data_IF_433073960645
#
_entry.id   IF_433073960645
#
_cell.length_a   1.000
_cell.length_b   1.000
_cell.length_c   1.000
_cell.angle_alpha   90.00
_cell.angle_beta   90.00
_cell.angle_gamma   90.00
#
_symmetry.space_group_name_H-M   'P 1'
#
loop_
_entity.id
_entity.type
_entity.pdbx_description
1 polymer ?
#
# COMPACT_ATOMS: atom_id res chain seq x y z
N UNK A 1 14.17 -4.79 -6.97
CA UNK A 1 12.81 -3.89 -6.65
C UNK A 1 14.49 -2.76 -6.91
N UNK A 2 13.70 -1.51 -7.27
CA UNK A 2 14.38 -0.43 -6.38
C UNK A 2 13.24 0.44 -5.42
N UNK A 3 13.79 0.84 -4.52
CA UNK A 3 12.71 1.67 -2.73
C UNK A 3 13.49 2.52 -2.27
N UNK A 4 12.60 3.08 -2.07
CA UNK A 4 13.36 4.74 -1.24
C UNK A 4 12.54 5.15 -0.21
N UNK A 5 12.75 5.76 0.90
CA UNK A 5 12.03 6.24 2.06
C UNK A 5 11.54 7.36 1.66
N UNK A 6 10.29 7.77 1.38
CA UNK A 6 9.86 8.88 1.55
C UNK A 6 8.89 9.85 2.79
N UNK A 7 9.43 10.55 3.03
CA UNK A 7 9.00 11.80 3.90
C UNK A 7 8.43 10.76 5.67
N UNK A 8 7.20 10.64 5.81
CA UNK A 8 6.76 10.91 7.22
C UNK A 8 5.15 10.43 6.90
N UNK A 9 4.62 8.83 7.41
CA UNK A 9 3.54 9.41 7.41
C UNK A 9 2.53 9.75 8.31
N UNK A 10 2.78 10.73 8.43
CA UNK A 10 2.09 11.83 9.01
C UNK A 10 2.23 13.07 8.43
N UNK A 11 2.27 13.16 7.19
CA UNK A 11 2.46 13.84 6.14
C UNK A 11 1.13 13.68 5.21
N UNK A 12 0.50 13.30 5.29
CA UNK A 12 -0.62 12.82 4.32
C UNK A 12 -1.19 13.75 2.93
N UNK A 13 -0.55 14.64 2.61
CA UNK A 13 -0.58 15.67 1.42
C UNK A 13 0.56 14.75 0.52
N UNK A 14 2.07 14.73 1.04
CA UNK A 14 2.81 13.81 0.28
C UNK A 14 1.93 12.45 0.54
N UNK A 15 2.09 11.76 1.35
CA UNK A 15 1.47 10.78 0.73
C UNK A 15 0.32 10.14 -0.22
N UNK A 16 -1.08 10.66 0.02
CA UNK A 16 -1.34 11.12 -1.46
C UNK A 16 -0.96 11.33 -2.72
N UNK A 17 0.08 12.11 -2.81
CA UNK A 17 0.99 12.87 -3.78
C UNK A 17 1.63 11.46 -4.44
N UNK A 18 2.16 10.51 -3.29
CA UNK A 18 2.87 9.12 -3.77
C UNK A 18 1.82 8.21 -4.53
N UNK A 19 1.03 7.99 -4.10
CA UNK A 19 -0.21 7.44 -4.51
C UNK A 19 -0.61 7.68 -5.92
N UNK A 20 -0.95 8.92 -6.08
CA UNK A 20 -1.13 9.51 -7.36
C UNK A 20 0.21 9.29 -8.42
N UNK A 21 1.29 9.68 -8.20
CA UNK A 21 2.67 9.04 -8.55
C UNK A 21 3.01 7.51 -8.99
N UNK A 22 2.20 6.72 -8.32
CA UNK A 22 2.17 5.21 -8.27
C UNK A 22 1.54 5.06 -10.03
N UNK A 23 0.24 5.36 -9.63
CA UNK A 23 -0.70 5.41 -10.83
C UNK A 23 -0.18 5.89 -11.92
N UNK A 24 0.12 7.52 -12.20
CA UNK A 24 0.75 8.43 -13.00
C UNK A 24 2.00 7.37 -14.07
N UNK A 25 2.92 7.04 -13.38
CA UNK A 25 4.40 6.50 -13.05
C UNK A 25 4.41 5.05 -13.92
N UNK A 26 3.47 4.56 -13.38
CA UNK A 26 3.60 2.96 -12.98
C UNK A 26 2.28 2.17 -13.30
N UNK A 27 0.96 2.64 -13.19
CA UNK A 27 -0.27 2.05 -13.22
C UNK A 27 -1.02 2.59 -14.38
N UNK A 28 -1.16 3.58 -14.94
CA UNK A 28 -1.62 4.60 -15.70
C UNK A 28 -1.60 3.34 -17.27
N UNK A 29 -2.31 3.37 -17.94
CA UNK A 29 -2.09 3.18 -19.41
C UNK A 29 -0.96 4.44 -20.11
N UNK A 30 -0.21 3.66 -20.49
CA UNK A 30 0.93 4.26 -21.19
C UNK A 30 1.96 4.90 -20.18
N UNK A 31 1.91 4.55 -18.63
CA UNK A 31 2.40 5.21 -17.85
C UNK A 31 4.17 4.79 -18.25
N UNK A 32 4.73 6.53 -17.53
CA UNK A 32 6.33 6.29 -18.64
C UNK A 32 7.46 5.26 -17.81
N UNK A 33 7.14 5.39 -16.79
CA UNK A 33 8.44 4.69 -15.84
C UNK A 33 7.86 2.90 -15.75
N UNK A 34 6.96 2.68 -16.41
CA UNK A 34 6.44 1.33 -17.13
C UNK A 34 6.83 0.61 -18.24
N UNK A 35 6.52 1.71 -18.95
CA UNK A 35 6.81 1.63 -20.82
C UNK A 35 8.23 1.78 -20.82
N UNK A 36 9.32 2.51 -20.03
CA UNK A 36 10.73 3.20 -20.46
C UNK A 36 11.61 1.53 -20.20
N UNK A 37 11.22 0.71 -18.81
CA UNK A 37 11.02 -0.12 -17.95
C UNK A 37 10.87 -1.72 -19.45
N UNK A 38 10.18 -1.69 -19.97
CA UNK A 38 9.82 -2.44 -20.83
C UNK A 38 9.90 -2.43 -21.96
N UNK A 39 10.12 -1.03 -22.54
CA UNK A 39 10.83 -0.95 -24.02
C UNK A 39 12.52 -1.19 -23.67
N UNK A 40 13.05 -1.13 -22.73
CA UNK A 40 14.46 -1.36 -22.42
C UNK A 40 14.74 -3.15 -22.20
N UNK A 41 13.23 -4.03 -22.05
CA UNK A 41 13.46 -5.52 -21.91
C UNK A 41 13.91 -5.83 -20.33
N UNK A 42 13.70 -4.90 -19.71
CA UNK A 42 13.66 -5.22 -18.39
C UNK A 42 12.72 -5.65 -17.35
N UNK A 43 12.76 -7.43 -17.63
CA UNK A 43 11.91 -7.93 -16.83
C UNK A 43 10.54 -8.12 -17.78
N UNK A 44 9.32 -9.05 -17.03
CA UNK A 44 8.51 -9.57 -17.91
C UNK A 44 7.06 -8.11 -16.94
N UNK A 45 7.24 -8.08 -16.32
CA UNK A 45 6.04 -7.46 -15.20
C UNK A 45 6.78 -6.22 -14.23
N UNK A 46 6.16 -4.88 -14.79
CA UNK A 46 6.24 -3.58 -13.97
C UNK A 46 5.39 -3.35 -13.11
N UNK A 47 5.52 -2.96 -11.99
CA UNK A 47 4.71 -2.19 -10.76
C UNK A 47 5.21 -1.44 -10.08
N UNK A 48 4.23 -0.80 -9.58
CA UNK A 48 5.13 0.05 -8.18
C UNK A 48 3.77 -0.06 -6.90
N UNK A 49 4.71 0.37 -5.76
CA UNK A 49 4.00 0.39 -4.45
C UNK A 49 4.24 1.79 -3.54
N UNK A 50 3.38 2.31 -2.75
CA UNK A 50 3.65 3.31 -1.99
C UNK A 50 3.05 2.90 -0.92
N UNK A 51 4.13 2.76 0.17
CA UNK A 51 3.66 2.00 1.82
C UNK A 51 3.90 2.42 2.82
N UNK A 52 2.50 3.00 3.17
CA UNK A 52 2.70 3.99 4.61
C UNK A 52 2.26 3.61 5.83
N UNK A 53 2.22 2.02 5.37
CA UNK A 53 1.72 1.32 7.22
C UNK A 53 2.89 1.44 8.25
N UNK A 54 3.71 2.32 7.80
CA UNK A 54 4.77 2.58 8.89
C UNK A 54 5.59 3.94 9.09
N UNK A 55 5.99 4.30 10.17
CA UNK A 55 6.17 5.71 10.21
C UNK A 55 6.92 6.21 8.95
N UNK A 56 7.93 5.88 8.58
CA UNK A 56 8.63 5.65 7.34
C UNK A 56 7.93 5.09 6.43
N UNK A 57 7.44 5.69 5.04
CA UNK A 57 6.82 5.21 4.02
C UNK A 57 7.86 5.08 2.90
N UNK A 58 7.54 4.61 2.29
CA UNK A 58 8.67 4.14 0.97
C UNK A 58 7.57 3.64 -0.23
N UNK A 59 8.18 3.96 -1.20
CA UNK A 59 7.99 3.98 -2.73
C UNK A 59 8.91 3.18 -3.19
N UNK A 60 8.20 1.89 -4.17
CA UNK A 60 8.98 0.86 -4.57
C UNK A 60 8.86 0.76 -5.96
N UNK A 61 9.70 0.41 -6.84
CA UNK A 61 9.50 0.14 -7.95
C UNK A 61 10.22 -1.39 -8.59
N UNK A 62 9.07 -1.84 -8.94
CA UNK A 62 9.24 -3.22 -9.22
C UNK A 62 9.48 -4.44 -10.62
N UNK A 63 10.30 -4.65 -10.87
CA UNK A 63 10.68 -5.50 -11.95
C UNK A 63 10.77 -7.08 -12.01
N UNK A 64 9.85 -7.64 -12.87
CA UNK A 64 9.30 -9.37 -12.12
C UNK A 64 9.92 -9.76 -13.44
N UNK A 65 11.27 -11.06 -12.95
CA UNK A 65 11.74 -11.82 -14.43
C UNK A 65 12.61 -10.79 -15.29
N UNK A 66 13.10 -9.89 -14.49
CA UNK A 66 14.34 -9.68 -14.85
C UNK A 66 15.44 -10.27 -14.64
N UNK A 67 17.04 -10.13 -15.34
CA UNK A 67 18.43 -10.74 -15.50
C UNK A 67 18.77 -9.85 -14.25
N UNK A 68 19.47 -11.00 -13.50
CA UNK A 68 20.43 -10.02 -12.40
C UNK A 68 21.67 -9.26 -13.08
N UNK A 69 21.96 -9.40 -14.16
CA UNK A 69 23.14 -8.78 -14.87
C UNK A 69 22.36 -7.44 -15.26
N UNK A 70 20.93 -7.32 -15.30
CA UNK A 70 19.83 -5.92 -16.00
C UNK A 70 20.06 -5.19 -14.54
N UNK A 71 20.74 -5.18 -13.30
CA UNK A 71 20.48 -4.62 -12.19
C UNK A 71 20.95 -2.48 -12.38
N UNK A 72 22.17 -2.65 -12.87
CA UNK A 72 22.61 -1.00 -12.95
C UNK A 72 21.54 -0.91 -13.90
N UNK A 73 21.35 -1.47 -15.43
CA UNK A 73 20.44 -0.62 -16.24
C UNK A 73 19.03 -0.68 -16.04
N UNK A 74 18.46 -1.37 -14.87
CA UNK A 74 17.21 -0.91 -14.04
C UNK A 74 17.24 0.51 -13.43
N UNK A 75 18.17 0.50 -12.36
CA UNK A 75 18.55 1.49 -11.57
C UNK A 75 18.89 2.95 -13.01
N UNK A 76 19.51 2.98 -13.78
CA UNK A 76 19.73 4.04 -14.53
C UNK A 76 18.67 4.03 -15.93
N UNK A 77 17.92 3.37 -15.94
CA UNK A 77 16.92 3.34 -16.86
C UNK A 77 15.33 4.38 -15.86
N UNK A 78 15.47 3.46 -14.53
CA UNK A 78 14.35 4.62 -13.71
C UNK A 78 14.75 5.65 -13.53
N UNK A 79 16.04 6.33 -12.87
CA UNK A 79 16.65 7.46 -12.55
C UNK A 79 16.21 8.48 -14.31
N UNK A 80 17.18 7.96 -15.50
CA UNK A 80 17.02 8.41 -16.77
C UNK A 80 15.60 9.41 -16.88
N UNK A 81 14.98 8.35 -17.22
CA UNK A 81 13.09 8.64 -17.16
C UNK A 81 12.36 9.41 -15.78
N UNK A 82 13.07 9.79 -14.69
CA UNK A 82 12.50 10.35 -13.50
C UNK A 82 13.06 11.57 -13.92
N UNK A 83 14.64 11.61 -14.28
CA UNK A 83 15.47 13.19 -15.02
C UNK A 83 14.65 13.81 -15.60
N UNK A 84 14.13 12.70 -17.00
CA UNK A 84 13.43 13.79 -18.07
C UNK A 84 12.23 14.37 -17.64
N UNK A 85 11.51 13.65 -16.85
CA UNK A 85 9.80 14.22 -16.40
C UNK A 85 10.35 15.35 -15.36
N UNK A 86 11.31 15.59 -14.85
CA UNK A 86 11.79 16.38 -13.92
C UNK A 86 12.31 17.78 -14.49
N UNK A 87 12.64 17.42 -15.45
CA UNK A 87 13.12 18.29 -16.74
C UNK A 87 12.16 19.24 -17.91
N UNK A 88 11.37 18.47 -18.10
CA UNK A 88 10.35 18.74 -19.10
C UNK A 88 8.84 18.52 -18.81
N UNK A 89 8.68 18.69 -16.97
CA UNK A 89 7.56 18.22 -16.82
C UNK A 89 6.60 17.36 -16.88
N UNK A 90 5.93 17.06 -15.58
CA UNK A 90 5.28 15.77 -15.37
C UNK A 90 4.16 15.55 -16.48
N UNK A 91 3.47 14.80 -17.07
CA UNK A 91 1.92 14.80 -17.59
C UNK A 91 1.11 15.48 -17.55
N UNK A 92 0.50 16.41 -16.75
CA UNK A 92 -0.77 17.13 -15.83
C UNK A 92 -1.76 16.76 -16.02
N UNK A 93 -2.09 15.88 -17.47
CA UNK A 93 -3.54 15.45 -17.79
C UNK A 93 -3.61 13.81 -17.26
N UNK A 94 -2.24 13.14 -17.27
CA UNK A 94 -1.99 12.03 -16.12
C UNK A 94 -2.40 12.06 -14.91
N UNK A 95 -1.67 13.08 -14.13
CA UNK A 95 -1.62 13.26 -13.08
C UNK A 95 -3.02 13.90 -12.22
N UNK A 96 -3.53 14.71 -12.94
CA UNK A 96 -5.06 15.08 -12.56
C UNK A 96 -6.24 13.76 -12.76
N UNK A 97 -5.54 12.96 -13.92
CA UNK A 97 -6.33 11.35 -13.80
C UNK A 97 -6.52 10.74 -12.56
N UNK A 98 -5.15 10.64 -12.03
CA UNK A 98 -4.98 10.17 -11.21
C UNK A 98 -5.42 10.33 -9.71
N UNK A 99 -5.42 12.31 -9.62
CA UNK A 99 -6.08 12.31 -8.30
C UNK A 99 -7.54 12.60 -8.39
N UNK A 100 -8.40 12.54 -9.39
CA UNK A 100 -9.81 12.44 -9.90
C UNK A 100 -10.08 10.94 -9.30
N UNK A 101 -9.26 9.79 -9.75
CA UNK A 101 -9.53 8.53 -9.72
C UNK A 101 -9.38 8.17 -7.82
N UNK A 102 -8.12 8.85 -7.76
CA UNK A 102 -8.07 8.50 -6.07
C UNK A 102 -9.25 8.77 -5.19
N UNK A 103 -9.41 10.39 -5.81
CA UNK A 103 -10.71 11.50 -4.81
C UNK A 103 -12.03 10.50 -5.14
N UNK A 104 -12.27 9.97 -6.09
CA UNK A 104 -13.48 9.06 -6.41
C UNK A 104 -13.60 8.22 -5.55
N UNK A 105 -12.75 7.15 -5.48
CA UNK A 105 -12.29 6.04 -4.45
C UNK A 105 -12.87 6.53 -3.35
N UNK A 106 -11.85 7.42 -2.70
CA UNK A 106 -12.44 7.86 -1.62
C UNK A 106 -13.68 8.22 -1.10
N UNK A 107 -14.33 9.15 -1.84
CA UNK A 107 -15.73 9.76 -1.87
C UNK A 107 -16.60 8.35 -1.86
N UNK A 108 -16.66 7.05 -2.62
CA UNK A 108 -17.31 6.56 -2.27
C UNK A 108 -17.38 5.25 -1.29
N UNK A 109 -15.94 5.55 -0.90
CA UNK A 109 -15.49 4.07 0.08
C UNK A 109 -15.40 2.71 -0.44
N UNK A 110 -15.03 2.72 -1.84
CA UNK A 110 -14.82 1.83 -2.63
C UNK A 110 -13.82 0.60 -1.69
N UNK A 111 -14.06 -0.06 -1.13
CA UNK A 111 -13.09 -1.24 -0.35
C UNK A 111 -13.24 -2.46 -0.99
N UNK A 112 -14.20 -2.74 -1.90
CA UNK A 112 -14.33 -3.59 -2.80
C UNK A 112 -15.09 -4.88 -1.88
N UNK A 113 -15.21 -6.18 -1.45
CA UNK A 113 -15.84 -6.79 -0.85
C UNK A 113 -15.91 -6.43 1.01
N UNK A 114 -13.99 -5.63 1.11
CA UNK A 114 -14.20 -5.51 2.61
C UNK A 114 -15.51 -4.39 3.60
N UNK A 115 -15.34 -5.14 4.91
CA UNK A 115 -16.66 -4.24 5.52
C UNK A 115 -15.99 -2.68 5.62
N UNK A 116 -16.26 -1.69 5.33
CA UNK A 116 -16.32 -0.39 4.79
C UNK A 116 -15.45 0.00 6.08
N UNK A 117 -16.14 -0.26 7.68
CA UNK A 117 -16.10 0.19 9.13
C UNK A 117 -14.80 -0.38 9.64
N UNK A 118 -14.23 -1.61 8.90
CA UNK A 118 -12.98 -2.41 9.15
C UNK A 118 -11.80 -1.77 7.99
N UNK A 119 -11.95 -0.82 7.40
CA UNK A 119 -11.26 -0.21 6.68
C UNK A 119 -11.00 1.40 6.88
N UNK A 120 -11.96 1.87 7.11
CA UNK A 120 -11.73 3.01 8.21
C UNK A 120 -10.73 2.76 9.25
N UNK A 121 -11.28 1.90 10.27
CA UNK A 121 -10.61 1.34 11.53
C UNK A 121 -8.86 1.14 11.21
N UNK A 122 -8.82 0.80 10.13
CA UNK A 122 -7.27 0.43 9.79
C UNK A 122 -6.31 1.65 9.36
N UNK A 123 -7.72 2.60 8.82
CA UNK A 123 -6.99 4.07 8.43
C UNK A 123 -6.85 4.78 9.15
N UNK A 124 -7.39 5.02 10.10
CA UNK A 124 -7.27 5.84 11.58
C UNK A 124 -6.08 5.05 12.12
N UNK A 125 -5.84 3.24 12.60
CA UNK A 125 -5.20 3.48 13.47
C UNK A 125 -3.87 3.75 12.41
N UNK A 126 -3.28 3.62 11.44
CA UNK A 126 -2.27 3.58 10.75
C UNK A 126 -1.93 4.98 11.20
N UNK A 127 -2.57 6.41 11.24
CA UNK A 127 -1.94 7.68 11.92
C UNK A 127 -2.07 7.49 13.35
N UNK A 128 -2.81 7.13 13.79
CA UNK A 128 -3.00 7.17 15.14
C UNK A 128 -1.99 6.12 16.10
N UNK A 129 -1.33 5.49 15.46
CA UNK A 129 -0.25 4.45 16.15
C UNK A 129 1.08 5.81 15.99
N UNK A 130 1.14 6.68 15.69
CA UNK A 130 2.20 7.37 15.71
C UNK A 130 1.84 8.91 16.10
N UNK A 131 0.45 9.38 16.04
CA UNK A 131 0.30 10.94 16.49
C UNK A 131 -1.27 10.92 17.18
N UNK A 132 -1.24 10.71 18.21
CA UNK A 132 -2.62 10.60 19.26
C UNK A 132 -2.97 11.50 19.20
N UNK A 133 -2.48 12.64 18.62
CA UNK A 133 -3.70 14.11 18.19
C UNK A 133 -4.71 14.56 17.49
N UNK A 134 -3.59 13.43 16.52
CA UNK A 134 -4.72 13.29 14.93
C UNK A 134 -5.05 12.40 14.36
N UNK A 135 -5.75 11.52 15.02
CA UNK A 135 -5.80 9.65 14.75
C UNK A 135 -7.16 9.75 13.46
N UNK A 136 -7.32 10.94 13.20
CA UNK A 136 -8.45 10.83 11.97
C UNK A 136 -7.95 11.78 10.55
N UNK A 137 -7.14 11.97 10.34
CA UNK A 137 -5.87 12.80 9.76
C UNK A 137 -6.32 11.94 8.19
N UNK A 138 -5.66 10.34 8.31
CA UNK A 138 -6.16 9.51 7.02
C UNK A 138 -8.10 9.54 6.19
N UNK A 139 -8.68 9.79 7.09
CA UNK A 139 -9.83 10.01 6.49
C UNK A 139 -10.81 11.38 6.84
N UNK A 140 -9.56 12.21 6.48
CA UNK A 140 -9.89 13.82 6.21
C UNK A 140 -9.16 14.53 4.98
N UNK A 141 -9.28 13.38 3.71
CA UNK A 141 -8.09 13.34 2.80
C UNK A 141 -9.20 14.57 1.72
N UNK A 142 -10.42 15.42 1.98
CA UNK A 142 -10.82 15.75 0.17
C UNK A 142 -10.31 17.28 0.26
N UNK A 143 -9.53 18.14 1.62
CA UNK A 143 -9.37 19.28 1.11
C UNK A 143 -7.74 18.86 0.52
N UNK A 144 -7.17 17.99 0.85
CA UNK A 144 -5.80 17.60 0.23
C UNK A 144 -6.10 17.10 -1.70
N UNK A 145 -6.82 16.97 -1.74
CA UNK A 145 -7.37 16.23 -2.91
C UNK A 145 -7.45 18.06 -4.20
N UNK A 146 -8.35 18.70 -3.54
CA UNK A 146 -8.27 19.92 -4.00
C UNK A 146 -7.12 20.56 -3.96
N UNK A 147 -5.98 20.82 -2.88
CA UNK A 147 -5.05 21.46 -3.06
C UNK A 147 -4.05 20.44 -3.86
N UNK A 148 -3.69 19.38 -4.13
CA UNK A 148 -3.34 18.45 -4.52
C UNK A 148 -3.53 18.83 -6.93
N UNK A 149 -5.09 19.51 -7.06
CA UNK A 149 -5.01 19.71 -8.26
C UNK A 149 -4.48 21.09 -8.30
N UNK A 150 -4.32 22.34 -7.58
CA UNK A 150 -3.61 23.49 -7.57
C UNK A 150 -2.17 23.28 -7.71
N UNK A 151 -1.67 22.30 -6.97
CA UNK A 151 -0.41 21.79 -6.60
C UNK A 151 0.36 21.73 -8.05
N UNK A 152 -0.29 20.59 -9.10
CA UNK A 152 -0.11 20.11 -10.70
C UNK A 152 0.34 21.62 -10.91
N UNK A 153 0.25 22.41 -10.86
CA UNK A 153 -0.08 23.31 -11.92
C UNK A 153 1.41 24.37 -11.03
N UNK A 154 1.91 24.12 -10.20
CA UNK A 154 3.17 24.86 -8.96
C UNK A 154 3.85 23.89 -9.47
N UNK A 155 4.57 23.35 -9.97
CA UNK A 155 5.34 22.29 -10.41
C UNK A 155 5.62 20.83 -8.91
N UNK A 156 5.05 20.99 -8.33
CA UNK A 156 4.97 20.07 -6.99
C UNK A 156 5.61 18.93 -6.99
N UNK A 157 5.26 18.17 -8.00
CA UNK A 157 5.33 17.09 -8.07
C UNK A 157 6.29 16.43 -8.66
N UNK A 158 6.99 17.75 -9.64
CA UNK A 158 8.56 17.62 -10.19
C UNK A 158 9.04 17.73 -8.91
N UNK A 159 8.66 18.49 -8.07
CA UNK A 159 9.65 18.91 -6.47
C UNK A 159 10.16 17.52 -5.71
N UNK A 160 8.54 16.54 -5.48
CA UNK A 160 8.76 15.72 -4.93
C UNK A 160 9.35 14.76 -5.31
N UNK A 161 9.36 14.23 -6.53
CA UNK A 161 10.40 13.57 -7.88
C UNK A 161 11.66 13.48 -7.51
N UNK A 162 11.82 15.14 -7.64
CA UNK A 162 13.55 15.02 -7.25
C UNK A 162 14.12 15.10 -6.12
N UNK A 163 12.89 15.88 -5.25
CA UNK A 163 13.52 15.23 -3.60
C UNK A 163 14.03 13.82 -3.79
N UNK A 164 13.06 13.12 -3.43
CA UNK A 164 12.23 11.52 -3.09
C UNK A 164 12.76 10.71 -3.46
N UNK A 165 12.92 10.83 -5.38
CA UNK A 165 13.33 9.57 -6.10
C UNK A 165 14.36 10.11 -6.54
N UNK A 166 15.16 11.71 -6.81
CA UNK A 166 16.24 11.35 -7.50
C UNK A 166 17.40 11.43 -6.63
N UNK A 167 16.98 12.80 -5.74
CA UNK A 167 18.29 13.00 -4.69
C UNK A 167 18.58 12.43 -3.35
N UNK A 168 17.35 11.58 -3.17
CA UNK A 168 17.38 10.85 -1.83
C UNK A 168 18.36 9.87 -1.72
N UNK A 169 19.33 9.62 -0.72
CA UNK A 169 20.08 8.25 -0.73
C UNK A 169 19.61 7.33 0.56
N UNK A 170 18.12 7.81 1.23
CA UNK A 170 17.75 6.48 1.98
C UNK A 170 16.88 5.49 1.31
N UNK A 171 17.39 4.59 0.60
CA UNK A 171 16.92 3.96 -0.46
C UNK A 171 17.94 2.68 -0.63
N UNK A 172 17.00 1.46 -0.90
CA UNK A 172 17.59 0.00 -1.25
C UNK A 172 17.35 -0.55 -2.96
N UNK A 173 18.32 -0.89 -3.11
CA UNK A 173 18.34 -1.78 -4.79
C UNK A 173 18.29 -3.59 -3.92
N UNK A 174 17.28 -4.28 -3.90
CA UNK A 174 16.72 -5.75 -3.91
C UNK A 174 16.68 -6.10 -4.77
N UNK A 175 17.76 -7.24 -5.06
CA UNK A 175 17.43 -8.12 -5.96
C UNK A 175 17.08 -9.82 -5.05
N UNK A 176 15.95 -10.31 -5.72
CA UNK A 176 15.77 -11.54 -5.40
C UNK A 176 16.06 -12.78 -6.50
N UNK A 177 16.67 -13.78 -6.29
CA UNK A 177 17.21 -14.61 -6.77
C UNK A 177 16.50 -15.71 -6.60
N UNK A 178 15.75 -16.69 -7.52
CA UNK A 178 15.12 -17.94 -7.43
C UNK A 178 16.02 -18.97 -6.77
N UNK A 179 16.11 -19.90 -5.80
CA UNK A 179 16.79 -21.03 -5.41
C UNK A 179 16.27 -22.17 -5.74
N UNK A 180 16.37 -23.13 -6.33
CA UNK A 180 15.42 -24.72 -6.19
C UNK A 180 15.76 -25.02 -5.34
N UNK A 181 15.15 -25.95 -4.23
CA UNK A 181 15.18 -26.75 -2.95
C UNK A 181 15.11 -25.60 -2.12
N UNK A 182 15.21 -24.56 -1.83
CA UNK A 182 15.44 -23.71 -0.30
C UNK A 182 14.56 -23.76 0.49
N UNK A 183 13.04 -24.35 -0.32
CA UNK A 183 12.01 -24.46 0.38
C UNK A 183 12.00 -25.64 1.04
N UNK A 184 12.74 -26.67 0.62
CA UNK A 184 12.80 -28.86 0.91
C UNK A 184 14.26 -28.40 1.89
N UNK A 185 14.52 -27.12 1.86
CA UNK A 185 15.63 -27.42 2.65
C UNK A 185 15.64 -26.99 3.95
N UNK A 186 14.75 -25.33 4.11
CA UNK A 186 14.04 -24.67 5.08
C UNK A 186 12.93 -25.64 6.03
N UNK A 187 12.13 -26.70 5.12
CA UNK A 187 11.18 -27.42 6.04
C UNK A 187 12.42 -28.22 6.58
N UNK A 188 13.15 -29.29 6.13
CA UNK A 188 14.19 -30.07 6.73
C UNK A 188 14.70 -29.23 7.97
N UNK A 189 15.59 -28.17 7.67
CA UNK A 189 16.50 -27.54 8.93
C UNK A 189 15.29 -27.04 9.81
N UNK A 190 14.03 -27.07 9.49
CA UNK A 190 13.17 -26.28 10.85
C UNK A 190 12.55 -27.86 11.04
N UNK A 191 12.82 -28.86 10.88
CA UNK A 191 12.40 -30.35 11.21
C UNK A 191 13.30 -31.24 12.54
N UNK A 192 15.09 -30.55 11.63
CA UNK A 192 15.79 -31.27 12.93
C UNK A 192 15.71 -30.05 14.08
N UNK A 193 15.45 -28.87 13.47
CA UNK A 193 15.30 -28.20 14.79
C UNK A 193 14.60 -28.21 15.74
N UNK A 194 13.34 -28.95 15.08
CA UNK A 194 11.74 -29.08 16.14
C UNK A 194 12.36 -30.13 16.85
N UNK A 195 13.26 -31.36 16.17
CA UNK A 195 13.28 -32.97 16.09
C UNK A 195 14.83 -32.66 17.64
N UNK A 196 15.45 -31.84 17.23
CA UNK A 196 16.32 -31.61 18.62
C UNK A 196 16.06 -30.70 20.09
N UNK A 197 14.78 -30.28 19.66
CA UNK A 197 14.25 -29.17 20.26
C UNK A 197 13.60 -30.19 21.58
N UNK A 198 12.60 -30.78 20.99
CA UNK A 198 11.55 -32.41 21.34
C UNK A 198 12.17 -32.96 22.29
N UNK A 199 13.58 -33.40 21.69
CA UNK A 199 14.73 -33.89 22.59
C UNK A 199 15.10 -33.77 23.92
N UNK A 200 15.28 -32.63 23.98
CA UNK A 200 15.97 -31.67 24.80
C UNK A 200 14.98 -31.27 25.69
N UNK A 201 13.39 -32.13 25.84
CA UNK A 201 12.31 -31.65 26.59
C UNK A 201 12.56 -33.41 27.70
N UNK A 202 12.03 -32.28 28.74
CA UNK A 202 11.69 -34.14 29.97
C UNK A 202 9.83 -34.33 29.49
N UNK A 203 9.86 -35.66 29.70
CA UNK A 203 8.15 -35.74 29.16
C UNK A 203 7.67 -35.40 30.02
N UNK A 204 7.57 -34.57 31.48
CA UNK A 204 6.54 -33.45 32.23
C UNK A 204 6.71 -32.43 31.26
N UNK A 205 7.82 -32.09 30.60
CA UNK A 205 7.64 -30.46 29.84
C UNK A 205 6.90 -30.77 28.31
N UNK A 206 6.76 -31.99 28.35
CA UNK A 206 5.88 -32.27 26.85
C UNK A 206 4.83 -32.32 27.00
N UNK A 207 4.35 -33.31 28.55
CA UNK A 207 2.90 -33.44 29.09
C UNK A 207 2.77 -31.84 29.02
N UNK A 208 3.14 -31.14 29.65
CA UNK A 208 2.88 -29.33 29.84
C UNK A 208 2.62 -29.11 28.46
N UNK A 209 3.19 -28.78 27.40
CA UNK A 209 3.30 -28.70 26.05
C UNK A 209 2.22 -29.17 25.64
N UNK A 210 1.63 -29.92 26.07
CA UNK A 210 0.46 -30.77 24.81
C UNK A 210 -0.96 -30.49 25.83
N UNK A 211 -0.99 -30.09 26.88
CA UNK A 211 -1.84 -29.51 27.80
C UNK A 211 -2.35 -28.14 27.24
N UNK A 212 -1.16 -27.56 27.55
CA UNK A 212 -1.16 -25.76 26.46
C UNK A 212 -1.78 -25.88 25.67
N UNK A 213 -1.24 -26.70 24.68
CA UNK A 213 -1.91 -26.89 23.45
C UNK A 213 -3.45 -27.20 23.12
N UNK A 214 -3.93 -28.13 23.53
CA UNK A 214 -5.47 -28.40 24.08
C UNK A 214 -5.95 -27.49 24.53
N UNK A 215 -5.42 -26.60 25.81
CA UNK A 215 -6.22 -25.65 26.15
C UNK A 215 -6.48 -24.64 25.56
N UNK A 216 -5.05 -23.98 24.42
CA UNK A 216 -5.28 -22.80 23.27
C UNK A 216 -6.53 -23.31 22.05
N UNK A 217 -6.51 -24.99 21.89
CA UNK A 217 -7.36 -25.00 20.86
C UNK A 217 -8.84 -25.08 21.97
N UNK A 218 -8.71 -25.17 22.58
CA UNK A 218 -10.21 -25.43 23.28
C UNK A 218 -10.85 -23.92 23.51
N UNK A 219 -9.83 -23.00 23.93
CA UNK A 219 -10.49 -21.64 23.91
C UNK A 219 -10.72 -21.40 22.88
N UNK A 220 -10.12 -21.20 21.18
CA UNK A 220 -9.94 -20.61 20.07
C UNK A 220 -11.27 -21.08 19.52
N UNK A 221 -11.64 -22.72 19.79
CA UNK A 221 -13.16 -23.10 19.47
C UNK A 221 -14.52 -22.74 20.45
N UNK A 222 -13.80 -22.51 21.67
CA UNK A 222 -15.03 -21.61 22.61
C UNK A 222 -16.01 -20.95 21.85
N UNK A 223 -17.50 -20.96 22.44
CA UNK A 223 -18.55 -19.47 21.46
C UNK A 223 -18.14 -18.40 23.00
N UNK A 224 -18.10 -17.68 22.43
CA UNK A 224 -17.68 -16.53 22.72
C UNK A 224 -19.05 -16.21 23.53
N UNK A 225 -18.96 -15.71 24.70
CA UNK A 225 -19.94 -15.44 25.79
C UNK A 225 -20.62 -13.73 25.08
N UNK A 226 -22.14 -14.10 24.97
CA UNK A 226 -22.76 -13.45 24.16
C UNK A 226 -22.72 -12.45 25.21
N UNK A 227 -22.63 -12.18 26.35
CA UNK A 227 -22.74 -10.49 27.45
C UNK A 227 -21.65 -9.79 26.69
N UNK A 228 -20.31 -10.60 26.76
CA UNK A 228 -19.18 -9.56 26.08
C UNK A 228 -19.41 -9.57 24.50
N UNK A 229 -20.02 -10.00 23.77
CA UNK A 229 -20.67 -9.42 22.39
C UNK A 229 -21.76 -8.45 22.88
N UNK A 230 -22.33 -7.99 23.47
CA UNK A 230 -23.12 -7.09 23.60
C UNK A 230 -22.22 -5.69 23.94
N UNK A 231 -20.72 -5.78 23.62
CA UNK A 231 -20.07 -4.56 23.60
C UNK A 231 -19.79 -4.01 21.89
N UNK A 232 -20.51 -4.71 21.50
CA UNK A 232 -19.92 -4.57 19.88
C UNK A 232 -21.39 -3.95 19.30
N UNK A 233 -21.65 -2.23 18.77
CA UNK A 233 -21.90 -1.77 18.57
C UNK A 233 -23.27 -2.38 17.25
N UNK A 234 -24.20 -2.78 17.96
CA UNK A 234 -24.94 -3.16 16.63
C UNK A 234 -26.18 -2.13 15.93
N UNK A 235 -26.54 -2.21 14.84
CA UNK A 235 -26.97 -1.61 14.01
C UNK A 235 -28.54 -1.73 14.46
N UNK A 236 -29.15 -0.77 14.78
CA UNK A 236 -30.82 -0.50 14.72
C UNK A 236 -31.49 -0.02 13.97
N UNK A 237 -32.42 -0.48 13.96
CA UNK A 237 -33.21 -0.18 12.73
C UNK A 237 -33.65 1.24 12.73
N UNK A 238 -33.21 2.56 13.49
CA UNK A 238 -33.85 3.78 13.90
C UNK A 238 -31.72 4.66 13.13
N UNK A 239 -30.95 3.55 12.95
CA UNK A 239 -29.93 3.81 12.17
C UNK A 239 -29.84 4.02 10.59
N UNK A 240 -30.83 3.30 9.58
CA UNK A 240 -31.27 2.96 8.83
C UNK A 240 -31.84 4.30 8.16
N UNK A 241 -31.37 5.16 7.27
CA UNK A 241 -32.43 6.31 6.66
C UNK A 241 -33.77 5.57 5.64
N UNK A 242 -34.53 6.55 6.26
CA UNK A 242 -35.85 6.38 5.76
C UNK A 242 -36.17 6.50 4.10
N UNK A 243 -35.40 7.37 3.58
CA UNK A 243 -35.52 8.11 2.58
C UNK A 243 -34.33 8.24 1.82
N UNK A 244 -33.92 7.63 0.43
CA UNK A 244 -33.25 7.51 -0.31
C UNK A 244 -32.81 9.21 -0.84
N UNK A 245 -31.58 9.10 -1.03
CA UNK A 245 -31.27 10.39 -1.49
C UNK A 245 -31.48 10.67 -2.69
N UNK A 246 -31.95 11.83 -3.31
CA UNK A 246 -32.73 11.61 -4.78
C UNK A 246 -31.31 12.00 -5.42
N UNK A 247 -31.30 11.30 -6.45
CA UNK A 247 -30.44 12.16 -7.89
C UNK A 247 -31.18 13.17 -8.27
N UNK A 248 -29.98 14.77 -8.43
CA UNK A 248 -30.53 15.54 -9.13
C UNK A 248 -29.84 15.13 -10.75
N UNK A 249 -30.69 14.81 -11.74
CA UNK A 249 -29.68 14.69 -13.09
C UNK A 249 -30.72 16.03 -13.61
N UNK A 250 -29.65 16.54 -14.73
CA UNK A 250 -30.12 17.39 -15.88
C UNK A 250 -29.64 17.03 -16.70
N UNK A 251 -30.69 16.71 -17.87
CA UNK A 251 -30.90 16.47 -19.45
C UNK A 251 -30.23 17.59 -19.81
N UNK A 252 -29.11 17.70 -20.63
CA UNK A 252 -28.42 17.91 -22.04
C UNK A 252 -28.86 17.30 -22.92
N UNK A 253 -29.42 18.13 -23.74
CA UNK A 253 -29.61 18.01 -25.47
C UNK A 253 -28.76 18.47 -25.62
N UNK A 254 -27.43 17.50 -26.45
CA UNK A 254 -26.25 17.47 -27.22
C UNK A 254 -27.13 17.70 -28.73
N UNK A 255 -27.20 18.69 -29.75
CA UNK A 255 -27.65 18.85 -30.98
C UNK A 255 -26.14 17.84 -31.46
N UNK A 256 -26.35 17.36 -32.42
CA UNK A 256 -25.19 16.46 -33.50
C UNK A 256 -25.56 16.89 -34.81
#
# INVERSE_FOLDING_TARGET
>A
SFNMVVGNAMDSMLGVAFDVLDYALLSAPGAPLKKALLDAQIGKDIYGSYDDGVLQPFFSIVSKGAKTSQKEEFVSTIRKCLQDIVKNGVDKKAILAGINYMEFRYREADFGSYPKGLMYGLDILGNWLYDDENPFAQVKLLAIYDRLKEAVNEGYFEEIIRKWLLDNTHGTILTLIPKRGLAAKREKDLEEMLEKYRSSLSDAELEELVRKTKALEAYQESEENPKDLECIPMLKRSDIRREVEGFSNEELAVDN
#
